data_IF_785257034100
#
_entry.id   IF_785257034100
#
_cell.length_a   1.000
_cell.length_b   1.000
_cell.length_c   1.000
_cell.angle_alpha   90.00
_cell.angle_beta   90.00
_cell.angle_gamma   90.00
#
_symmetry.space_group_name_H-M   'P 1'
#
loop_
_entity.id
_entity.type
_entity.pdbx_description
1 polymer ?
#
# COMPACT_ATOMS: atom_id res chain seq x y z
N UNK A 1 -13.53 7.27 9.69
CA UNK A 1 -14.57 6.26 10.95
C UNK A 1 -15.99 7.47 10.60
N UNK A 2 -15.49 8.78 10.42
CA UNK A 2 -16.61 9.92 10.91
C UNK A 2 -17.31 9.83 9.34
N UNK A 3 -16.86 9.75 7.90
CA UNK A 3 -17.40 9.30 7.47
C UNK A 3 -18.58 8.17 7.01
N UNK A 4 -17.78 6.81 7.65
CA UNK A 4 -18.93 5.61 7.36
C UNK A 4 -19.98 5.69 8.66
N UNK A 5 -19.60 6.72 9.55
CA UNK A 5 -20.95 6.41 10.67
C UNK A 5 -21.69 7.36 9.82
N UNK A 6 -21.56 8.59 9.40
CA UNK A 6 -22.28 9.46 8.79
C UNK A 6 -23.22 9.27 7.26
N UNK A 7 -23.05 8.06 6.67
CA UNK A 7 -23.22 7.44 5.77
C UNK A 7 -24.52 6.29 6.56
N UNK A 8 -24.15 6.18 7.30
CA UNK A 8 -25.02 5.06 8.46
C UNK A 8 -26.38 6.09 8.81
N UNK A 9 -26.18 7.35 8.49
CA UNK A 9 -27.47 8.18 9.12
C UNK A 9 -27.41 8.32 10.29
N UNK A 10 -25.99 8.30 11.68
CA UNK A 10 -25.36 8.88 12.67
C UNK A 10 -25.00 10.27 12.78
N UNK A 11 -25.44 10.64 13.61
CA UNK A 11 -25.01 11.93 14.23
C UNK A 11 -23.88 12.25 14.92
N UNK A 12 -22.78 12.83 13.58
CA UNK A 12 -21.15 12.64 14.16
C UNK A 12 -20.80 14.37 14.10
N UNK A 13 -20.18 14.29 15.38
CA UNK A 13 -19.03 15.22 15.50
C UNK A 13 -17.40 14.89 15.43
N UNK A 14 -16.77 15.88 14.88
CA UNK A 14 -15.17 15.60 14.57
C UNK A 14 -14.63 16.69 15.21
N UNK A 15 -13.98 16.44 15.68
CA UNK A 15 -13.36 17.52 16.95
C UNK A 15 -11.89 17.07 16.45
N UNK A 16 -11.05 18.45 15.90
CA UNK A 16 -9.86 18.62 15.50
C UNK A 16 -9.24 19.89 16.50
N UNK A 17 -8.03 19.33 16.94
CA UNK A 17 -7.18 20.92 17.20
C UNK A 17 -6.64 22.13 16.61
N UNK A 18 -6.25 21.40 15.33
CA UNK A 18 -6.10 22.33 14.61
C UNK A 18 -6.71 22.01 12.88
N UNK A 19 -5.69 22.07 11.82
CA UNK A 19 -6.53 21.37 10.35
C UNK A 19 -6.64 19.56 10.22
N UNK A 20 -7.78 19.42 9.42
CA UNK A 20 -8.14 18.31 9.36
C UNK A 20 -6.96 17.36 8.54
N UNK A 21 -6.10 16.19 9.12
CA UNK A 21 -5.18 15.79 8.43
C UNK A 21 -3.52 16.28 8.05
N UNK A 22 -3.42 17.48 8.66
CA UNK A 22 -2.41 18.35 8.79
C UNK A 22 -1.04 17.87 9.47
N UNK A 23 -0.84 16.74 10.36
CA UNK A 23 -0.06 15.47 10.77
C UNK A 23 0.37 14.69 10.39
N UNK A 24 0.68 13.80 10.61
CA UNK A 24 1.05 12.55 9.96
C UNK A 24 0.39 11.72 8.56
N UNK A 25 -0.73 12.42 8.42
CA UNK A 25 -1.78 11.65 7.53
C UNK A 25 -1.26 12.36 6.11
N UNK A 26 -1.37 13.76 6.24
CA UNK A 26 -0.47 14.68 5.02
C UNK A 26 0.82 14.56 4.52
N UNK A 27 2.02 13.84 5.68
CA UNK A 27 3.00 13.78 6.00
C UNK A 27 3.26 12.48 5.07
N UNK A 28 2.50 10.78 4.84
CA UNK A 28 2.33 10.14 4.90
C UNK A 28 3.05 10.05 3.22
N UNK A 29 3.08 8.80 2.69
CA UNK A 29 3.77 8.78 1.29
C UNK A 29 2.73 7.88 0.41
N UNK A 30 2.11 7.52 1.23
CA UNK A 30 0.24 6.74 0.50
C UNK A 30 0.69 5.79 0.36
N UNK A 31 1.20 4.84 0.38
CA UNK A 31 1.83 3.53 -0.51
C UNK A 31 0.37 2.29 0.91
N UNK A 32 0.00 1.15 0.01
CA UNK A 32 -0.88 0.48 0.33
C UNK A 32 -0.02 -1.08 0.16
N UNK A 33 1.03 -1.09 1.38
CA UNK A 33 1.64 -1.82 1.62
C UNK A 33 1.77 -3.25 2.24
N UNK A 34 0.42 -3.70 2.19
CA UNK A 34 -0.13 -5.16 3.14
C UNK A 34 0.78 -5.93 3.26
N UNK A 35 1.79 -6.22 1.78
CA UNK A 35 2.52 -7.36 1.39
C UNK A 35 4.10 -6.93 2.43
N UNK A 36 4.47 -5.49 2.42
CA UNK A 36 5.63 -5.35 2.55
C UNK A 36 5.97 -5.08 4.11
N UNK A 37 4.59 -4.63 4.24
CA UNK A 37 5.03 -3.73 5.99
C UNK A 37 4.41 -5.17 7.09
N UNK A 38 4.30 -6.09 6.69
CA UNK A 38 3.45 -6.86 7.58
C UNK A 38 4.67 -8.09 7.78
N UNK A 39 5.44 -8.83 8.73
CA UNK A 39 6.21 -9.76 9.60
C UNK A 39 5.30 -10.84 10.02
N UNK A 40 4.21 -10.27 10.52
CA UNK A 40 2.92 -11.44 11.64
C UNK A 40 1.52 -11.67 10.71
N UNK A 41 2.10 -12.71 9.80
CA UNK A 41 1.46 -12.76 8.62
C UNK A 41 -0.30 -13.62 8.93
N UNK A 42 -0.41 -13.77 10.07
CA UNK A 42 -1.77 -14.65 10.54
C UNK A 42 -3.17 -13.95 10.93
N UNK A 43 -2.42 -12.68 11.28
CA UNK A 43 -3.81 -11.66 12.24
C UNK A 43 -3.82 -10.78 11.28
N UNK A 44 -2.73 -9.60 11.10
CA UNK A 44 -2.48 -8.55 10.18
C UNK A 44 -2.85 -8.66 8.53
N UNK A 45 -2.23 -9.43 8.06
CA UNK A 45 -2.09 -9.38 6.80
C UNK A 45 -3.82 -9.50 6.12
N UNK A 46 -4.53 -10.53 6.17
CA UNK A 46 -6.12 -10.49 5.82
C UNK A 46 -6.62 -8.76 6.11
N UNK A 47 -6.10 -8.48 7.45
CA UNK A 47 -6.70 -6.84 7.68
C UNK A 47 -6.43 -6.18 6.66
N UNK A 48 -5.06 -6.09 6.72
CA UNK A 48 -4.43 -5.09 5.42
C UNK A 48 -4.59 -5.00 4.38
N UNK A 49 -4.87 -6.65 3.73
CA UNK A 49 -5.59 -7.20 2.49
C UNK A 49 -7.26 -6.73 2.19
N UNK A 50 -7.47 -7.06 3.29
CA UNK A 50 -9.40 -6.27 3.18
C UNK A 50 -9.00 -4.81 3.34
N UNK A 51 -8.07 -4.15 3.59
CA UNK A 51 -8.59 -2.87 4.01
C UNK A 51 -7.52 -2.26 2.20
N UNK A 52 -6.56 -3.12 1.83
CA UNK A 52 -6.34 -2.44 0.89
C UNK A 52 -7.20 -2.45 -0.47
N UNK A 53 -8.10 -3.25 -0.81
CA UNK A 53 -9.13 -3.97 -1.52
C UNK A 53 -10.25 -3.01 -1.50
N UNK A 54 -10.78 -2.70 -0.26
CA UNK A 54 -11.75 -1.19 0.24
C UNK A 54 -11.55 0.14 -0.72
N UNK A 55 -10.45 0.38 -0.90
CA UNK A 55 -9.87 1.81 -1.74
C UNK A 55 -10.40 1.79 -3.19
N UNK A 56 -10.31 0.88 -3.49
CA UNK A 56 -11.07 0.16 -5.39
C UNK A 56 -12.82 1.13 -4.88
N UNK A 57 -13.60 0.52 -4.19
CA UNK A 57 -14.61 1.35 -4.06
C UNK A 57 -14.48 2.87 -3.39
N UNK A 58 -13.89 2.68 -2.29
CA UNK A 58 -13.33 4.44 -1.72
C UNK A 58 -13.05 5.25 -2.56
N UNK A 59 -12.50 4.91 -3.62
CA UNK A 59 -12.00 5.92 -4.30
C UNK A 59 -13.30 6.56 -5.51
N UNK A 60 -14.05 5.74 -5.77
CA UNK A 60 -15.68 6.19 -6.59
C UNK A 60 -16.42 6.59 -5.33
N UNK A 61 -16.54 6.50 -4.26
CA UNK A 61 -17.83 6.71 -3.19
C UNK A 61 -16.72 8.33 -3.03
N UNK A 62 -15.70 8.81 -2.56
CA UNK A 62 -15.25 9.53 -2.25
C UNK A 62 -15.42 10.83 -3.33
N UNK A 63 -15.08 10.40 -4.30
CA UNK A 63 -15.03 11.04 -6.08
C UNK A 63 -16.50 11.97 -6.37
N UNK A 64 -16.94 11.44 -5.88
CA UNK A 64 -18.55 11.12 -6.04
C UNK A 64 -19.33 12.23 -5.19
N UNK A 65 -18.93 11.85 -3.78
CA UNK A 65 -19.30 12.48 -2.74
C UNK A 65 -18.60 13.88 -2.61
N UNK A 66 -17.73 14.25 -2.83
CA UNK A 66 -16.67 15.67 -2.66
C UNK A 66 -16.44 16.07 -3.88
N UNK A 67 -15.80 15.60 -4.94
CA UNK A 67 -15.48 15.80 -6.14
C UNK A 67 -13.53 15.69 -5.85
N UNK A 68 -13.40 14.70 -4.95
CA UNK A 68 -11.77 14.93 -4.64
C UNK A 68 -11.60 13.45 -5.20
N UNK A 69 -10.45 13.79 -6.20
CA UNK A 69 -9.82 12.39 -6.54
C UNK A 69 -8.40 12.00 -5.18
N UNK A 70 -8.62 10.89 -5.01
CA UNK A 70 -7.58 10.55 -4.07
C UNK A 70 -6.56 9.95 -5.08
N UNK A 71 -6.37 10.35 -5.96
CA UNK A 71 -5.15 10.09 -7.21
C UNK A 71 -4.59 8.10 -6.62
N UNK A 72 -5.57 6.98 -6.50
CA UNK A 72 -4.95 5.64 -6.18
C UNK A 72 -4.38 4.85 -7.60
N UNK A 73 -3.49 4.87 -7.13
CA UNK A 73 -2.43 3.85 -8.54
C UNK A 73 -2.37 2.14 -8.42
N UNK A 74 -2.29 1.88 -9.01
CA UNK A 74 -1.81 0.26 -9.29
C UNK A 74 -1.26 -0.45 -9.28
N UNK A 75 0.43 0.38 -9.88
CA UNK A 75 1.25 -0.34 -10.66
C UNK A 75 2.07 -1.13 -10.09
N UNK A 76 1.80 -1.31 -8.69
CA UNK A 76 2.44 -2.34 -7.01
C UNK A 76 3.72 -2.00 -6.88
N UNK A 77 4.31 -2.21 -5.95
CA UNK A 77 5.30 -2.36 -5.34
C UNK A 77 6.45 -3.01 -5.37
N UNK A 78 7.53 -3.20 -5.71
CA UNK A 78 8.84 -4.03 -6.13
C UNK A 78 9.69 -3.63 -4.64
N UNK A 79 10.22 -4.70 -4.01
CA UNK A 79 10.43 -4.71 -2.86
C UNK A 79 11.90 -5.29 -3.22
N UNK A 80 13.35 -4.19 -3.46
CA UNK A 80 14.52 -4.75 -3.75
C UNK A 80 15.21 -5.23 -2.97
N UNK A 81 16.05 -6.22 -3.55
CA UNK A 81 17.42 -6.91 -2.70
C UNK A 81 18.89 -6.37 -3.75
N UNK A 82 19.42 -6.23 -2.59
CA UNK A 82 20.96 -5.68 -3.65
C UNK A 82 21.81 -7.12 -2.93
N UNK A 83 21.91 -7.70 -1.68
CA UNK A 83 22.82 -8.46 -1.60
C UNK A 83 21.56 -10.15 -1.28
N UNK A 84 22.67 -11.00 -1.29
CA UNK A 84 21.78 -12.53 -0.57
C UNK A 84 20.96 -12.22 0.38
N UNK A 85 21.69 -11.61 1.60
CA UNK A 85 20.88 -11.21 3.00
C UNK A 85 20.04 -11.04 2.87
N UNK A 86 19.65 -9.67 2.20
CA UNK A 86 18.16 -9.57 1.78
C UNK A 86 16.73 -10.09 1.39
N UNK A 87 17.74 -10.80 0.00
CA UNK A 87 17.00 -11.69 -0.59
C UNK A 87 16.41 -12.84 0.36
N UNK A 88 17.39 -13.47 1.45
CA UNK A 88 16.73 -14.17 2.68
C UNK A 88 15.75 -13.75 2.98
N UNK A 89 15.79 -12.33 3.83
CA UNK A 89 14.81 -11.75 4.72
C UNK A 89 13.61 -11.75 3.91
N UNK A 90 13.14 -11.65 2.53
CA UNK A 90 12.15 -11.83 1.45
C UNK A 90 11.55 -13.16 1.76
N UNK A 91 12.12 -14.10 2.51
CA UNK A 91 11.62 -15.52 2.13
C UNK A 91 9.96 -15.40 2.32
N UNK A 92 9.55 -15.19 3.39
CA UNK A 92 8.00 -14.99 3.97
C UNK A 92 7.49 -14.40 3.27
N UNK A 93 7.94 -13.14 2.64
CA UNK A 93 7.27 -12.51 1.44
C UNK A 93 7.03 -13.04 0.00
N UNK A 94 8.00 -14.08 -0.08
CA UNK A 94 8.00 -14.97 -1.62
C UNK A 94 7.26 -16.10 -0.96
N UNK A 95 7.08 -16.81 0.02
CA UNK A 95 5.91 -17.67 -0.37
C UNK A 95 4.91 -17.49 -0.30
N UNK A 96 4.12 -16.33 -0.10
CA UNK A 96 2.98 -15.94 -0.58
C UNK A 96 2.33 -15.82 -1.98
N UNK A 97 1.34 -16.45 -2.43
CA UNK A 97 1.09 -17.04 -3.63
C UNK A 97 1.07 -16.19 -4.55
N UNK A 98 0.82 -14.47 -4.18
CA UNK A 98 0.52 -13.53 -5.14
C UNK A 98 1.72 -13.21 -5.30
N UNK A 99 2.86 -13.27 -4.86
CA UNK A 99 4.15 -12.37 -4.86
C UNK A 99 4.97 -13.29 -5.38
N UNK A 100 6.26 -12.58 -6.26
CA UNK A 100 6.93 -13.15 -7.46
C UNK A 100 8.06 -12.82 -7.59
N UNK A 101 9.46 -13.54 -7.84
CA UNK A 101 10.59 -12.70 -7.55
C UNK A 101 10.80 -12.27 -9.04
N UNK A 102 11.59 -11.29 -9.05
CA UNK A 102 11.60 -10.47 -10.77
C UNK A 102 13.41 -10.68 -10.39
N UNK A 103 14.06 -10.97 -11.69
CA UNK A 103 15.71 -11.13 -12.02
C UNK A 103 15.92 -9.52 -12.57
N UNK A 104 17.18 -8.77 -12.48
CA UNK A 104 17.12 -7.58 -12.64
C UNK A 104 16.95 -6.79 -13.92
N UNK A 105 17.26 -8.06 -14.98
CA UNK A 105 16.52 -8.14 -16.41
C UNK A 105 15.40 -8.03 -16.64
N UNK A 106 14.79 -8.51 -15.59
CA UNK A 106 13.21 -8.30 -15.68
C UNK A 106 12.86 -7.09 -15.40
N UNK A 107 13.28 -6.44 -14.07
CA UNK A 107 13.09 -5.03 -13.49
C UNK A 107 13.31 -4.09 -14.41
N UNK A 108 14.32 -4.39 -14.94
CA UNK A 108 14.80 -3.16 -15.83
C UNK A 108 14.34 -2.92 -17.02
N UNK A 109 13.32 -4.03 -17.78
CA UNK A 109 12.34 -3.88 -18.69
C UNK A 109 11.38 -3.08 -18.25
N UNK A 110 10.61 -3.39 -16.73
CA UNK A 110 9.67 -2.75 -16.22
C UNK A 110 9.99 -1.10 -15.97
N UNK A 111 11.17 -0.52 -15.09
CA UNK A 111 11.91 0.55 -14.83
C UNK A 111 12.89 0.31 -15.71
N UNK A 112 13.17 1.31 -16.76
CA UNK A 112 14.25 1.28 -17.43
C UNK A 112 15.84 1.93 -16.83
N UNK A 113 15.42 2.68 -15.78
CA UNK A 113 16.33 4.06 -15.84
C UNK A 113 16.33 3.49 -13.97
N UNK A 114 16.25 1.71 -13.45
CA UNK A 114 16.60 1.44 -12.22
C UNK A 114 18.31 1.28 -11.56
N UNK A 115 18.47 1.37 -10.75
CA UNK A 115 20.22 0.75 -10.61
C UNK A 115 20.28 -0.44 -11.10
N UNK A 116 21.21 -0.92 -11.39
CA UNK A 116 22.05 -1.96 -12.22
C UNK A 116 22.39 -2.79 -10.36
N UNK A 117 22.47 -1.54 -9.81
CA UNK A 117 23.29 -2.73 -8.60
C UNK A 117 22.13 -3.55 -7.13
N UNK A 118 21.39 -4.24 -8.34
CA UNK A 118 20.38 -5.58 -7.39
C UNK A 118 20.56 -6.58 -7.90
N UNK A 119 20.19 -7.45 -6.74
CA UNK A 119 20.41 -8.76 -7.85
C UNK A 119 19.21 -9.50 -7.77
N UNK A 120 17.79 -8.79 -7.46
CA UNK A 120 16.56 -8.91 -8.28
C UNK A 120 15.21 -7.91 -6.92
N UNK A 121 14.32 -8.43 -7.28
CA UNK A 121 13.41 -8.15 -6.16
C UNK A 121 11.79 -8.78 -5.84
N UNK A 122 11.16 -8.84 -4.93
CA UNK A 122 10.23 -9.33 -4.85
C UNK A 122 8.80 -8.32 -5.05
N UNK A 123 7.77 -8.68 -6.02
CA UNK A 123 6.84 -8.55 -6.43
C UNK A 123 5.52 -8.57 -6.31
#
# INVERSE_FOLDING_TARGET
IGYYLAKENIDVAVLEAQTIGSKSTSAAAGMLGAHSECNDSEIFLPFARSSQLAYFQLKEDLKKLSHIDIELKTGGIFKLAYHNAEKMQLASLLSQPTVNWYEPNEIQRKIPNITTNIIGAAY
#
